data_IF_499152326832
#
_entry.id   IF_499152326832
#
_cell.length_a   1.000
_cell.length_b   1.000
_cell.length_c   1.000
_cell.angle_alpha   90.00
_cell.angle_beta   90.00
_cell.angle_gamma   90.00
#
_symmetry.space_group_name_H-M   'P 1'
#
loop_
_entity.id
_entity.type
_entity.pdbx_description
1 polymer ?
#
# COMPACT_ATOMS: atom_id res chain seq x y z
N UNK A 1 -22.35 -36.68 30.59
CA UNK A 1 -21.54 -35.98 30.88
C UNK A 1 -21.13 -35.13 29.59
N UNK A 2 -21.35 -33.51 29.81
CA UNK A 2 -20.36 -32.66 29.66
C UNK A 2 -19.68 -32.49 28.88
N UNK A 3 -19.12 -31.73 28.20
CA UNK A 3 -19.86 -29.99 27.98
C UNK A 3 -19.42 -29.62 26.83
N UNK A 4 -20.30 -28.72 26.21
CA UNK A 4 -19.66 -27.94 25.17
C UNK A 4 -19.47 -26.59 25.62
N UNK A 5 -18.18 -25.99 25.69
CA UNK A 5 -17.59 -25.12 25.89
C UNK A 5 -17.82 -24.40 24.71
N UNK A 6 -19.20 -23.16 24.67
CA UNK A 6 -18.88 -21.80 24.57
C UNK A 6 -17.67 -20.58 25.35
N UNK A 7 -16.99 -20.50 24.21
CA UNK A 7 -16.11 -19.13 25.00
C UNK A 7 -16.43 -18.02 24.40
N UNK A 8 -17.27 -17.44 25.32
CA UNK A 8 -17.79 -16.11 25.37
C UNK A 8 -17.46 -15.31 24.59
N UNK A 9 -18.05 -14.21 23.51
CA UNK A 9 -17.25 -13.21 23.14
C UNK A 9 -17.57 -11.61 23.73
N UNK A 10 -16.32 -11.98 24.68
CA UNK A 10 -16.41 -10.79 25.85
C UNK A 10 -14.99 -10.00 26.05
N UNK A 11 -14.50 -9.10 25.55
CA UNK A 11 -13.73 -8.53 25.72
C UNK A 11 -14.01 -7.01 25.44
N UNK A 12 -14.83 -6.82 25.79
CA UNK A 12 -15.21 -5.54 25.94
C UNK A 12 -14.56 -4.59 27.60
N UNK A 13 -13.60 -4.08 27.35
CA UNK A 13 -12.76 -3.16 27.97
C UNK A 13 -14.15 -2.40 28.66
N UNK A 14 -14.47 -2.69 29.79
CA UNK A 14 -15.67 -1.74 30.15
C UNK A 14 -15.13 -1.23 31.80
N UNK A 15 -13.49 -0.57 30.92
CA UNK A 15 -12.68 -0.02 32.21
C UNK A 15 -11.30 0.93 31.16
N UNK A 16 -11.97 1.45 30.39
CA UNK A 16 -11.30 2.26 30.13
C UNK A 16 -11.74 3.42 30.35
N UNK A 17 -10.56 4.50 31.55
CA UNK A 17 -10.82 5.71 31.78
C UNK A 17 -11.60 6.82 30.67
N UNK A 18 -12.36 6.99 30.18
CA UNK A 18 -12.76 8.15 29.20
C UNK A 18 -12.88 9.53 29.19
N UNK A 19 -11.91 9.69 30.62
CA UNK A 19 -11.37 10.82 31.01
C UNK A 19 -10.06 11.51 30.44
N UNK A 20 -9.22 10.71 30.05
CA UNK A 20 -8.09 11.10 29.85
C UNK A 20 -8.03 11.86 27.53
N UNK A 21 -9.03 11.36 27.07
CA UNK A 21 -9.48 11.65 25.94
C UNK A 21 -10.48 13.04 25.75
N UNK A 22 -11.51 13.32 26.82
CA UNK A 22 -12.12 14.67 26.87
C UNK A 22 -11.23 15.50 27.43
N UNK A 23 -9.83 15.41 28.14
CA UNK A 23 -9.33 17.03 28.28
C UNK A 23 -7.69 17.17 27.15
N UNK A 24 -7.91 16.52 26.52
CA UNK A 24 -6.83 17.00 24.98
C UNK A 24 -7.89 17.33 23.96
N UNK A 25 -9.45 17.01 24.20
CA UNK A 25 -10.28 17.72 23.15
C UNK A 25 -10.13 19.39 23.65
N UNK A 26 -10.36 19.74 24.49
CA UNK A 26 -10.25 21.37 24.82
C UNK A 26 -9.07 22.06 24.85
N UNK A 27 -8.13 21.34 24.33
CA UNK A 27 -6.54 22.22 23.64
C UNK A 27 -6.46 22.15 22.60
N UNK A 28 -7.39 21.89 21.59
CA UNK A 28 -7.35 21.82 19.95
C UNK A 28 -7.51 23.24 19.68
N UNK A 29 -6.38 24.01 19.56
CA UNK A 29 -7.04 25.41 18.25
C UNK A 29 -8.00 25.19 17.37
N UNK A 30 -9.05 26.15 17.19
CA UNK A 30 -10.13 26.17 16.62
C UNK A 30 -10.15 25.91 15.11
N UNK A 31 -8.73 26.41 14.70
CA UNK A 31 -7.90 26.39 13.32
C UNK A 31 -7.61 25.32 12.42
N UNK A 32 -8.53 24.28 12.97
CA UNK A 32 -8.01 22.97 12.55
C UNK A 32 -6.85 22.68 12.01
N UNK A 33 -7.16 20.82 11.68
CA UNK A 33 -6.46 20.34 12.08
C UNK A 33 -5.08 21.00 10.88
N UNK A 34 -3.81 21.33 10.58
CA UNK A 34 -3.16 21.59 9.41
C UNK A 34 -1.94 20.40 9.18
N UNK A 35 -1.53 20.48 8.33
CA UNK A 35 -0.68 19.38 7.83
C UNK A 35 0.38 19.82 8.51
N UNK A 36 1.05 20.86 9.14
CA UNK A 36 2.23 21.24 10.07
C UNK A 36 2.11 20.27 11.46
N UNK A 37 0.70 19.54 11.76
CA UNK A 37 0.45 18.92 13.61
C UNK A 37 0.75 17.46 12.91
N UNK A 38 0.52 17.03 11.45
CA UNK A 38 1.12 15.71 10.94
C UNK A 38 2.41 15.53 10.93
N UNK A 39 3.47 16.50 10.88
CA UNK A 39 4.79 16.24 10.34
C UNK A 39 5.74 16.61 11.51
N UNK A 40 6.64 15.56 12.00
CA UNK A 40 7.71 15.75 13.38
C UNK A 40 8.16 17.54 13.14
N UNK A 41 8.29 17.66 13.90
CA UNK A 41 8.97 19.14 14.43
C UNK A 41 10.17 19.62 13.66
N UNK A 42 10.39 19.02 12.87
CA UNK A 42 11.84 19.25 11.86
C UNK A 42 11.49 19.67 10.12
N UNK A 43 10.56 19.50 9.65
CA UNK A 43 9.73 19.39 8.42
C UNK A 43 9.15 20.67 7.66
N UNK A 44 9.09 21.86 8.56
CA UNK A 44 8.61 23.06 8.27
C UNK A 44 9.34 24.07 8.97
N UNK A 45 10.94 24.41 7.58
CA UNK A 45 10.35 25.60 7.03
C UNK A 45 10.13 26.25 6.12
N UNK A 46 9.81 26.93 5.39
CA UNK A 46 8.81 27.59 4.79
C UNK A 46 9.04 27.08 2.94
N UNK A 47 8.35 26.56 2.54
CA UNK A 47 8.00 26.62 0.72
C UNK A 47 7.69 27.85 0.63
N UNK A 48 7.28 28.77 1.23
CA UNK A 48 6.91 30.08 1.16
C UNK A 48 7.67 31.49 1.02
N UNK A 49 8.60 31.13 1.75
CA UNK A 49 10.11 32.10 1.56
C UNK A 49 10.76 31.21 -0.06
N UNK A 50 10.21 30.83 -1.08
CA UNK A 50 11.14 30.70 -1.98
C UNK A 50 10.48 31.41 -3.00
N UNK A 51 9.60 32.17 -2.97
CA UNK A 51 9.08 32.75 -4.08
C UNK A 51 9.77 34.13 -4.65
N UNK A 52 11.10 34.56 -3.78
CA UNK A 52 12.36 34.77 -4.11
C UNK A 52 13.47 34.34 -4.31
N UNK A 53 13.95 34.56 -5.58
CA UNK A 53 15.15 33.53 -6.65
C UNK A 53 15.32 32.04 -6.41
N UNK A 54 15.04 31.52 -7.12
CA UNK A 54 14.94 30.24 -7.96
C UNK A 54 16.69 30.01 -7.83
N UNK A 55 17.07 29.48 -6.63
CA UNK A 55 18.29 28.94 -6.16
C UNK A 55 18.10 27.47 -6.03
N UNK A 56 18.15 26.63 -7.11
CA UNK A 56 18.02 25.13 -7.12
C UNK A 56 18.07 24.94 -5.64
N UNK A 57 17.31 24.54 -4.80
CA UNK A 57 17.68 23.38 -3.87
C UNK A 57 18.24 21.87 -4.13
N UNK A 58 19.60 22.49 -4.02
CA UNK A 58 20.36 21.02 -4.67
C UNK A 58 19.98 19.97 -3.15
N UNK A 59 18.95 19.28 -3.70
CA UNK A 59 18.31 17.99 -2.87
C UNK A 59 19.60 17.42 -3.33
N UNK A 60 20.41 16.72 -2.51
CA UNK A 60 22.14 15.99 -2.66
C UNK A 60 22.34 14.97 -3.93
N UNK A 61 22.99 15.49 -4.85
CA UNK A 61 23.71 14.65 -5.85
C UNK A 61 23.55 13.14 -5.55
N UNK A 62 22.68 12.40 -5.31
CA UNK A 62 22.47 11.15 -5.24
C UNK A 62 21.76 10.48 -6.39
N UNK A 63 21.48 11.06 -7.75
CA UNK A 63 20.45 10.35 -8.96
C UNK A 63 20.87 10.76 -10.05
N UNK A 64 21.84 11.37 -10.37
CA UNK A 64 22.53 11.88 -11.67
C UNK A 64 22.41 10.49 -12.51
N UNK A 65 22.91 9.76 -12.02
CA UNK A 65 23.55 8.63 -12.73
C UNK A 65 22.90 7.19 -12.80
N UNK A 66 21.39 6.92 -12.47
CA UNK A 66 20.49 6.26 -12.62
C UNK A 66 19.39 6.11 -13.74
N UNK A 67 19.83 7.33 -14.96
CA UNK A 67 18.92 7.14 -16.16
C UNK A 67 19.21 6.17 -16.99
N UNK A 68 18.05 5.58 -17.66
CA UNK A 68 17.93 4.61 -18.93
C UNK A 68 18.58 5.13 -20.29
N UNK A 69 18.42 4.84 -21.42
CA UNK A 69 19.30 5.35 -22.34
C UNK A 69 17.69 6.22 -23.16
N UNK A 70 16.74 5.61 -22.53
CA UNK A 70 15.39 6.18 -22.76
C UNK A 70 14.79 7.50 -21.96
N UNK A 71 16.22 7.98 -21.02
CA UNK A 71 15.99 8.83 -20.31
C UNK A 71 14.83 8.92 -18.90
N UNK A 72 14.41 7.57 -18.72
CA UNK A 72 13.67 7.27 -17.52
C UNK A 72 14.31 7.17 -16.10
N UNK A 73 14.07 7.21 -15.11
CA UNK A 73 14.51 6.94 -13.89
C UNK A 73 14.59 5.52 -13.72
N UNK A 74 15.70 4.58 -13.23
CA UNK A 74 15.84 3.72 -12.95
C UNK A 74 15.04 3.21 -11.18
N UNK A 75 14.65 1.81 -11.76
CA UNK A 75 13.74 1.70 -10.69
C UNK A 75 14.87 1.07 -9.66
N UNK A 76 14.90 1.50 -8.11
CA UNK A 76 15.65 1.22 -7.25
C UNK A 76 16.01 -0.75 -6.93
N UNK A 77 17.30 -0.63 -6.55
CA UNK A 77 17.66 -2.20 -6.02
C UNK A 77 16.52 -2.97 -5.28
N UNK A 78 16.39 -1.95 -4.20
CA UNK A 78 15.33 -2.53 -3.39
C UNK A 78 13.92 -2.54 -3.50
N UNK A 79 13.49 -1.66 -4.64
CA UNK A 79 12.01 -2.02 -5.20
C UNK A 79 11.82 -3.09 -6.16
N UNK A 80 13.02 -2.96 -7.03
CA UNK A 80 12.77 -4.55 -7.73
C UNK A 80 12.59 -5.88 -7.32
N UNK A 81 12.09 -6.57 -7.45
CA UNK A 81 11.54 -8.10 -7.46
C UNK A 81 12.31 -9.15 -8.00
N UNK A 82 12.78 -10.13 -7.40
CA UNK A 82 14.21 -11.09 -7.85
C UNK A 82 13.19 -11.93 -8.86
N UNK A 83 12.13 -12.24 -8.31
CA UNK A 83 10.83 -13.07 -8.89
C UNK A 83 9.83 -12.77 -9.50
N UNK A 84 10.59 -12.41 -11.03
CA UNK A 84 9.46 -11.66 -12.11
C UNK A 84 9.07 -13.25 -12.55
N UNK A 85 7.46 -13.19 -12.29
CA UNK A 85 6.22 -14.90 -12.23
C UNK A 85 7.23 -15.50 -13.60
N UNK A 86 7.18 -16.46 -13.11
CA UNK A 86 8.11 -17.51 -13.74
C UNK A 86 7.16 -18.23 -14.30
N UNK A 87 6.65 -17.98 -16.28
CA UNK A 87 5.87 -18.69 -16.70
C UNK A 87 5.74 -20.17 -16.66
N UNK A 88 7.09 -20.85 -16.06
CA UNK A 88 6.76 -21.90 -15.91
C UNK A 88 5.81 -22.55 -14.75
N UNK A 89 5.55 -21.12 -13.54
CA UNK A 89 4.91 -21.85 -12.84
C UNK A 89 3.20 -22.35 -13.14
N UNK A 90 2.93 -23.55 -12.84
CA UNK A 90 1.73 -24.51 -13.63
C UNK A 90 0.46 -24.20 -12.95
N UNK A 91 0.27 -23.87 -11.71
CA UNK A 91 -0.74 -22.97 -10.81
C UNK A 91 -0.60 -21.39 -11.45
N UNK A 92 0.09 -20.73 -11.74
CA UNK A 92 -0.12 -19.42 -12.24
C UNK A 92 -0.80 -19.54 -13.71
N UNK A 93 -0.16 -20.69 -14.24
CA UNK A 93 -0.71 -20.99 -15.81
C UNK A 93 -2.32 -21.37 -15.48
N UNK A 94 -2.28 -22.24 -14.69
CA UNK A 94 -4.08 -23.00 -14.66
C UNK A 94 -5.16 -21.35 -13.70
N UNK A 95 -4.53 -21.09 -12.64
CA UNK A 95 -5.21 -19.83 -12.50
C UNK A 95 -5.57 -18.85 -13.42
N UNK A 96 -4.78 -18.27 -14.40
CA UNK A 96 -4.77 -17.29 -15.18
C UNK A 96 -5.68 -18.26 -16.26
N UNK A 97 -5.80 -19.40 -16.77
CA UNK A 97 -7.12 -20.13 -17.38
C UNK A 97 -8.30 -19.88 -16.86
N UNK A 98 -8.25 -20.11 -15.62
CA UNK A 98 -9.75 -20.29 -14.69
C UNK A 98 -10.44 -19.06 -15.14
N UNK A 99 -9.51 -18.29 -14.69
CA UNK A 99 -9.84 -16.74 -14.72
C UNK A 99 -10.36 -16.03 -15.78
N UNK A 100 -9.65 -16.66 -17.20
CA UNK A 100 -9.86 -16.23 -18.68
C UNK A 100 -11.45 -16.85 -18.75
N UNK A 101 -11.75 -18.21 -18.72
CA UNK A 101 -12.73 -19.56 -18.82
C UNK A 101 -14.25 -18.87 -17.77
N UNK A 102 -13.75 -18.26 -16.74
CA UNK A 102 -14.98 -17.70 -16.00
C UNK A 102 -14.81 -16.04 -16.66
N UNK A 103 -14.96 -15.85 -17.49
CA UNK A 103 -14.60 -14.39 -17.74
C UNK A 103 -14.31 -13.35 -16.32
N UNK A 104 -13.60 -13.45 -16.01
CA UNK A 104 -13.29 -12.54 -14.63
C UNK A 104 -11.93 -11.98 -14.86
N UNK A 105 -12.46 -10.84 -14.20
CA UNK A 105 -10.81 -9.53 -14.18
C UNK A 105 -10.42 -9.37 -13.07
N UNK A 106 -9.48 -9.38 -13.14
CA UNK A 106 -8.78 -9.65 -11.90
C UNK A 106 -7.66 -7.95 -11.86
N UNK A 107 -7.24 -7.69 -10.47
CA UNK A 107 -6.40 -6.20 -10.09
C UNK A 107 -4.99 -6.83 -10.87
N UNK A 108 -4.66 -8.01 -10.56
CA UNK A 108 -3.56 -8.81 -10.47
C UNK A 108 -3.00 -8.37 -12.09
N UNK A 109 -3.86 -8.63 -13.06
CA UNK A 109 -4.05 -8.77 -14.19
C UNK A 109 -3.99 -7.04 -14.78
N UNK A 110 -4.99 -6.43 -14.31
CA UNK A 110 -5.34 -5.37 -15.26
C UNK A 110 -3.98 -3.92 -14.29
N UNK A 111 -3.39 -4.13 -13.29
CA UNK A 111 -2.64 -3.57 -12.57
C UNK A 111 -1.09 -3.78 -12.85
N UNK A 112 -0.97 -4.78 -13.81
CA UNK A 112 0.34 -5.27 -14.05
C UNK A 112 0.93 -5.76 -12.91
N UNK A 113 0.57 -6.46 -11.69
CA UNK A 113 0.85 -6.60 -10.53
C UNK A 113 2.15 -6.85 -10.47
N UNK A 114 2.98 -6.70 -9.97
CA UNK A 114 4.81 -7.26 -10.23
C UNK A 114 4.56 -8.57 -9.14
N UNK A 115 3.64 -8.69 -8.32
CA UNK A 115 4.16 -9.67 -7.22
C UNK A 115 2.93 -10.83 -7.86
N UNK A 116 1.87 -10.77 -8.73
CA UNK A 116 1.22 -11.68 -9.39
C UNK A 116 1.69 -13.19 -9.60
N UNK A 117 3.28 -13.83 -9.58
CA UNK A 117 3.61 -14.92 -9.60
C UNK A 117 3.36 -15.88 -8.18
N UNK A 118 3.38 -14.66 -7.06
CA UNK A 118 3.36 -15.11 -5.70
C UNK A 118 1.56 -15.68 -5.11
N UNK A 119 0.99 -14.19 -5.82
CA UNK A 119 -0.14 -14.54 -5.29
C UNK A 119 -1.07 -15.33 -6.24
N UNK A 120 -0.73 -15.38 -7.66
CA UNK A 120 -2.00 -16.74 -8.38
C UNK A 120 -1.15 -18.16 -8.01
N UNK A 121 0.35 -18.20 -8.00
CA UNK A 121 1.02 -19.43 -8.13
C UNK A 121 1.30 -19.68 -6.53
N UNK A 122 0.58 -19.09 -5.21
CA UNK A 122 1.27 -19.27 -4.08
C UNK A 122 2.26 -19.37 -3.99
N UNK A 123 2.99 -20.51 -3.15
CA UNK A 123 3.98 -20.83 -2.63
C UNK A 123 3.79 -21.83 -1.22
N UNK A 124 5.22 -22.04 -0.70
CA UNK A 124 5.75 -22.97 0.48
C UNK A 124 4.96 -22.09 1.45
N UNK A 125 3.55 -23.00 1.92
CA UNK A 125 2.68 -22.66 2.93
C UNK A 125 1.72 -21.20 2.98
N UNK A 126 1.64 -20.66 2.09
CA UNK A 126 0.69 -19.63 1.03
C UNK A 126 -0.22 -20.06 -0.19
N UNK A 127 -1.67 -20.01 0.35
CA UNK A 127 -2.50 -20.73 -0.81
C UNK A 127 -2.29 -19.60 -2.22
N UNK A 128 -2.77 -20.54 -3.28
CA UNK A 128 -3.09 -19.51 -4.36
C UNK A 128 -4.11 -18.52 -4.22
N UNK A 129 -4.21 -16.89 -4.45
CA UNK A 129 -4.93 -16.15 -3.91
C UNK A 129 -5.14 -15.16 -5.35
N UNK A 130 -6.73 -14.36 -5.87
CA UNK A 130 -6.88 -13.98 -6.64
C UNK A 130 -7.77 -12.97 -6.08
N UNK A 131 -6.94 -11.33 -6.27
CA UNK A 131 -8.17 -10.34 -6.04
C UNK A 131 -8.99 -10.28 -7.72
N UNK A 132 -10.48 -9.99 -7.28
CA UNK A 132 -11.19 -10.42 -8.88
C UNK A 132 -12.01 -9.04 -8.50
N UNK A 133 -11.90 -8.45 -9.68
CA UNK A 133 -12.84 -7.28 -9.62
C UNK A 133 -14.23 -7.63 -10.42
N UNK A 134 -15.22 -6.76 -9.62
CA UNK A 134 -16.66 -7.03 -9.44
C UNK A 134 -17.31 -6.32 -11.00
N UNK A 135 -16.94 -5.32 -11.34
CA UNK A 135 -17.75 -4.20 -11.92
C UNK A 135 -17.04 -4.33 -13.60
N UNK A 136 -15.79 -4.97 -13.86
CA UNK A 136 -14.93 -4.83 -14.65
C UNK A 136 -13.86 -4.40 -14.89
N UNK A 137 -13.34 -4.16 -15.81
CA UNK A 137 -12.12 -4.11 -16.17
C UNK A 137 -11.94 -2.36 -16.29
N UNK A 138 -12.62 -1.47 -16.61
CA UNK A 138 -12.93 -0.31 -17.06
C UNK A 138 -13.36 0.57 -15.46
N UNK A 139 -12.00 1.61 -15.26
CA UNK A 139 -12.83 2.46 -14.24
C UNK A 139 -12.99 3.77 -14.87
N UNK A 140 -14.27 5.13 -14.25
CA UNK A 140 -14.32 5.79 -14.75
C UNK A 140 -13.84 7.33 -14.52
N UNK A 141 -12.50 6.91 -13.73
CA UNK A 141 -11.56 7.69 -13.33
C UNK A 141 -10.44 8.12 -13.58
#
# INVERSE_FOLDING_TARGET
MFSVKRLAANAFCSRCPVNHLRSAASTLPDDGLSLADFLPGNSQKPLLQAAGEMNAVKTGAMDAQRRTADGRLRLPEWLKRDVVAKQSDVNLIRMKRQLRQLKLITVCEAARCPNIGECLGGGPGRPSTAAIMLMGDTCTR
#
